data_IF_449240405243
#
_entry.id   IF_449240405243
#
_cell.length_a   1.000
_cell.length_b   1.000
_cell.length_c   1.000
_cell.angle_alpha   90.00
_cell.angle_beta   90.00
_cell.angle_gamma   90.00
#
_symmetry.space_group_name_H-M   'P 1'
#
loop_
_entity.id
_entity.type
_entity.pdbx_description
1 polymer ?
#
# COMPACT_ATOMS: atom_id res chain seq x y z
N UNK A 1 -13.01 -9.73 -13.63
CA UNK A 1 -11.56 -9.26 -14.42
C UNK A 1 -11.13 -8.86 -12.78
N UNK A 2 -9.68 -8.85 -12.57
CA UNK A 2 -8.57 -8.45 -11.91
C UNK A 2 -8.20 -6.93 -12.07
N UNK A 3 -8.90 -6.34 -10.82
CA UNK A 3 -8.90 -5.21 -10.19
C UNK A 3 -8.15 -4.79 -9.51
N UNK A 4 -6.71 -4.25 -9.52
CA UNK A 4 -5.71 -4.28 -9.49
C UNK A 4 -4.76 -3.23 -9.79
N UNK A 5 -3.56 -2.60 -9.42
CA UNK A 5 -2.40 -1.88 -10.39
C UNK A 5 -1.70 -2.77 -11.01
N UNK A 6 -1.51 -4.15 -10.71
CA UNK A 6 -0.15 -5.04 -11.60
C UNK A 6 0.67 -4.81 -11.09
N UNK A 7 1.78 -4.36 -9.48
CA UNK A 7 2.34 -4.31 -9.12
C UNK A 7 2.41 -4.83 -7.74
N UNK A 8 3.79 -5.03 -6.95
CA UNK A 8 3.63 -6.23 -5.67
C UNK A 8 4.63 -5.16 -4.73
N UNK A 9 3.68 -5.32 -3.40
CA UNK A 9 4.33 -4.23 -2.65
C UNK A 9 5.02 -5.11 -1.15
N UNK A 10 5.39 -5.63 -0.41
CA UNK A 10 5.64 -5.93 0.71
C UNK A 10 5.26 -5.11 1.65
N UNK A 11 5.15 -5.99 3.03
CA UNK A 11 4.61 -5.47 3.85
C UNK A 11 5.85 -4.23 4.79
N UNK A 12 6.97 -5.14 4.37
CA UNK A 12 8.04 -3.87 4.83
C UNK A 12 8.28 -2.51 4.16
N UNK A 13 7.91 -2.81 2.36
CA UNK A 13 7.88 -1.53 2.15
C UNK A 13 6.65 -0.65 2.29
N UNK A 14 5.14 -1.63 2.50
CA UNK A 14 4.40 -0.66 3.12
C UNK A 14 4.47 0.15 4.63
N UNK A 15 5.10 -0.30 5.68
CA UNK A 15 5.50 0.21 6.72
C UNK A 15 6.52 1.45 6.93
N UNK A 16 7.41 0.82 5.76
CA UNK A 16 8.45 1.77 5.43
C UNK A 16 7.89 3.21 4.68
N UNK A 17 6.86 2.98 3.26
CA UNK A 17 6.32 4.21 3.16
C UNK A 17 5.65 4.91 4.25
N UNK A 18 4.78 3.68 4.78
CA UNK A 18 3.74 4.74 6.25
C UNK A 18 4.87 5.59 7.11
N UNK A 19 6.08 5.28 7.64
CA UNK A 19 6.76 5.98 8.62
C UNK A 19 7.54 7.73 7.45
N UNK A 20 7.45 7.00 6.29
CA UNK A 20 7.74 8.19 5.62
C UNK A 20 7.26 8.82 5.37
N UNK A 21 5.64 8.87 5.24
CA UNK A 21 4.76 9.81 4.85
C UNK A 21 4.18 10.43 5.91
N UNK A 22 4.29 9.70 6.82
CA UNK A 22 3.47 10.04 8.29
C UNK A 22 4.27 10.90 9.11
N UNK A 23 5.68 10.60 8.91
CA UNK A 23 6.56 11.93 9.42
C UNK A 23 6.60 13.49 8.84
N UNK A 24 6.27 13.83 7.76
CA UNK A 24 5.54 15.18 7.50
C UNK A 24 4.69 15.44 8.47
N UNK A 25 4.17 14.72 9.47
CA UNK A 25 3.42 15.39 9.99
C UNK A 25 3.59 15.68 11.51
N UNK A 26 4.33 14.28 12.08
CA UNK A 26 5.05 13.87 13.13
C UNK A 26 6.15 12.85 13.19
N UNK A 27 7.77 14.21 13.15
CA UNK A 27 8.83 13.72 13.01
C UNK A 27 8.80 12.03 13.72
N UNK A 28 8.76 11.80 14.69
CA UNK A 28 9.05 11.07 15.51
C UNK A 28 8.30 9.47 15.38
N UNK A 29 7.77 9.90 13.74
CA UNK A 29 6.99 8.46 13.83
C UNK A 29 8.71 7.84 12.59
N UNK A 30 9.01 8.09 12.40
CA UNK A 30 10.15 8.36 11.84
C UNK A 30 11.21 6.67 12.58
N UNK A 31 10.78 6.95 13.99
CA UNK A 31 11.29 6.33 14.76
C UNK A 31 10.86 5.03 15.66
N UNK A 32 9.69 4.64 15.32
CA UNK A 32 8.71 3.46 15.43
C UNK A 32 9.58 2.41 15.13
N UNK A 33 9.63 1.69 15.90
CA UNK A 33 10.12 -0.08 15.56
C UNK A 33 9.33 -0.56 15.27
N UNK A 34 9.48 -1.56 13.93
CA UNK A 34 8.79 -2.30 13.42
C UNK A 34 9.10 -3.65 14.36
N UNK A 35 7.97 -4.26 14.79
CA UNK A 35 7.74 -5.94 15.56
C UNK A 35 7.50 -6.89 14.80
N UNK A 36 7.97 -7.23 14.31
CA UNK A 36 7.65 -8.81 13.48
C UNK A 36 7.11 -10.00 14.53
N UNK A 37 6.04 -9.90 13.90
CA UNK A 37 5.19 -11.25 14.60
C UNK A 37 4.89 -12.55 14.36
N UNK A 38 4.38 -13.68 14.65
CA UNK A 38 4.27 -15.05 13.33
C UNK A 38 3.60 -15.07 12.42
N UNK A 39 3.38 -15.81 11.24
CA UNK A 39 2.57 -15.39 10.62
C UNK A 39 1.38 -15.64 10.94
N UNK A 40 0.65 -14.93 10.00
CA UNK A 40 -1.12 -15.05 10.17
C UNK A 40 -1.45 -16.40 9.99
N UNK A 41 -2.37 -17.12 10.74
CA UNK A 41 -3.00 -18.68 10.07
C UNK A 41 -3.99 -18.17 8.90
N UNK A 42 -4.12 -19.23 7.68
CA UNK A 42 -4.73 -18.67 6.67
C UNK A 42 -4.18 -17.88 5.95
N UNK A 43 -3.07 -17.26 5.98
CA UNK A 43 -2.73 -15.30 5.40
C UNK A 43 -1.97 -16.09 3.75
N UNK A 44 -2.37 -15.77 2.92
CA UNK A 44 -1.73 -15.88 1.54
C UNK A 44 -0.38 -14.78 1.26
N UNK A 45 1.10 -15.69 1.57
CA UNK A 45 2.23 -15.20 1.14
C UNK A 45 2.27 -14.21 0.09
N UNK A 46 2.08 -14.30 -0.88
CA UNK A 46 2.27 -13.24 -1.91
C UNK A 46 0.81 -13.07 -3.23
N UNK A 47 0.72 -12.12 -3.43
CA UNK A 47 -0.39 -11.80 -4.63
C UNK A 47 0.25 -10.35 -5.43
N UNK A 48 0.24 -11.41 -6.59
CA UNK A 48 0.07 -10.22 -7.43
C UNK A 48 -0.64 -10.08 -8.79
N UNK A 49 -2.08 -9.50 -8.93
CA UNK A 49 -2.76 -9.63 -10.40
C UNK A 49 -2.89 -9.32 -11.45
N UNK A 50 -2.53 -10.18 -12.39
CA UNK A 50 -2.33 -9.57 -13.64
C UNK A 50 -3.38 -8.79 -14.10
N UNK A 51 -3.34 -8.27 -15.08
CA UNK A 51 -4.93 -6.65 -15.34
C UNK A 51 -4.78 -6.68 -16.71
N UNK A 52 -4.11 -7.28 -17.41
CA UNK A 52 -3.95 -7.74 -18.96
C UNK A 52 -5.42 -7.73 -19.48
N UNK A 53 -6.27 -8.48 -19.00
CA UNK A 53 -7.71 -9.21 -19.27
C UNK A 53 -8.58 -7.51 -19.32
N UNK A 54 -8.24 -6.93 -18.02
CA UNK A 54 -9.01 -5.83 -18.26
C UNK A 54 -8.75 -4.31 -18.65
N UNK A 55 -7.36 -4.44 -18.80
CA UNK A 55 -6.51 -3.32 -19.92
C UNK A 55 -7.12 -3.43 -21.21
N UNK A 56 -7.05 -4.93 -21.76
CA UNK A 56 -7.53 -5.06 -23.27
C UNK A 56 -8.60 -5.72 -23.02
N UNK A 57 -10.12 -5.57 -22.76
CA UNK A 57 -10.96 -5.88 -23.14
C UNK A 57 -12.27 -4.66 -22.42
N UNK A 58 -11.48 -3.91 -21.51
CA UNK A 58 -12.76 -3.04 -20.93
C UNK A 58 -12.07 -1.85 -21.10
N UNK A 59 -10.47 -1.43 -21.38
CA UNK A 59 -9.98 -0.07 -21.13
C UNK A 59 -9.25 0.46 -20.21
N UNK A 60 -9.30 -0.88 -18.82
CA UNK A 60 -9.09 -0.16 -17.42
C UNK A 60 -7.81 0.35 -17.34
N UNK A 61 -7.74 1.70 -17.09
CA UNK A 61 -6.13 2.08 -16.73
C UNK A 61 -6.12 2.69 -15.05
N UNK A 62 -5.46 2.06 -14.34
CA UNK A 62 -5.70 2.48 -12.96
C UNK A 62 -4.72 3.35 -12.55
N UNK A 63 -4.67 5.00 -12.35
CA UNK A 63 -4.28 6.13 -12.20
C UNK A 63 -3.06 5.73 -10.88
N UNK A 64 -3.67 5.23 -9.89
CA UNK A 64 -2.96 5.39 -8.64
C UNK A 64 -2.43 4.09 -8.08
N UNK A 65 -0.89 4.48 -7.82
CA UNK A 65 -0.26 3.38 -7.87
C UNK A 65 -0.24 3.37 -5.67
N UNK A 66 0.71 2.56 -5.51
CA UNK A 66 0.54 2.32 -4.05
C UNK A 66 0.77 3.69 -3.16
N UNK A 67 2.02 4.44 -3.45
CA UNK A 67 2.74 5.51 -3.26
C UNK A 67 2.00 6.70 -3.42
N UNK A 68 1.12 6.60 -4.46
CA UNK A 68 0.44 7.82 -4.67
C UNK A 68 -1.03 8.17 -4.24
N UNK A 69 -1.81 6.47 -4.24
CA UNK A 69 -2.89 6.71 -3.30
C UNK A 69 -2.76 6.92 -1.38
N UNK A 70 -1.55 6.33 -1.30
CA UNK A 70 -0.91 5.94 0.11
C UNK A 70 -1.37 7.53 0.59
N UNK A 71 -0.47 8.30 -0.12
CA UNK A 71 -0.10 9.78 0.14
C UNK A 71 -1.37 10.80 0.81
N UNK A 72 -2.46 10.42 -0.30
CA UNK A 72 -3.61 10.71 -0.01
C UNK A 72 -4.24 10.15 1.37
N UNK A 73 -4.23 9.44 1.38
CA UNK A 73 -4.74 8.18 2.69
C UNK A 73 -4.27 8.88 3.99
N UNK A 74 -3.00 9.34 4.05
CA UNK A 74 -2.52 9.53 4.94
C UNK A 74 -2.83 10.44 5.44
N UNK A 75 -2.88 11.54 4.36
CA UNK A 75 -3.32 12.74 5.00
C UNK A 75 -4.77 12.95 5.08
N UNK A 76 -5.37 12.43 4.90
CA UNK A 76 -6.83 11.70 5.42
C UNK A 76 -7.01 11.46 6.79
N UNK A 77 -5.98 10.49 7.17
CA UNK A 77 -6.21 9.73 8.18
C UNK A 77 -6.08 11.00 9.28
N UNK A 78 -4.70 11.33 9.09
CA UNK A 78 -3.99 12.24 10.25
C UNK A 78 -5.30 13.70 10.55
N UNK A 79 -6.06 14.14 9.73
CA UNK A 79 -7.03 14.81 9.94
C UNK A 79 -8.38 14.94 10.90
N UNK A 80 -8.68 13.46 10.46
CA UNK A 80 -9.79 12.78 11.17
C UNK A 80 -10.14 11.67 11.96
N UNK A 81 -8.54 11.33 12.49
CA UNK A 81 -8.21 10.55 14.04
C UNK A 81 -7.70 11.26 14.81
#
# INVERSE_FOLDING_TARGET
YNTAFGERTTLNQLVGYLKEYLAIFDAEIRNVEVIHGPYREGDIPHSLANIDKAKTLLGYHPQYNIRAGLKEAVKWYWKHL
#
